data_IF_338942206725
#
_entry.id   IF_338942206725
#
_cell.length_a   1.000
_cell.length_b   1.000
_cell.length_c   1.000
_cell.angle_alpha   90.00
_cell.angle_beta   90.00
_cell.angle_gamma   90.00
#
_symmetry.space_group_name_H-M   'P 1'
#
loop_
_entity.id
_entity.type
_entity.pdbx_description
1 polymer ?
#
# COMPACT_ATOMS: atom_id res chain seq x y z
N UNK A 1 5.03 25.49 -2.95
CA UNK A 1 5.17 24.70 -3.98
C UNK A 1 4.41 23.50 -3.49
N UNK A 2 3.38 22.86 -4.20
CA UNK A 2 2.53 21.66 -3.08
C UNK A 2 3.27 20.34 -3.02
N UNK A 3 3.61 19.76 -2.00
CA UNK A 3 4.21 18.11 -2.49
C UNK A 3 3.84 17.64 -1.76
N UNK A 4 3.26 16.13 -1.88
CA UNK A 4 2.55 15.21 -1.92
C UNK A 4 3.76 14.25 -0.96
N UNK A 5 3.34 13.46 -0.14
CA UNK A 5 3.76 12.52 0.11
C UNK A 5 3.38 11.02 0.17
N UNK A 6 3.95 10.13 -0.34
CA UNK A 6 3.83 8.99 -1.29
C UNK A 6 4.23 8.24 -0.25
N UNK A 7 3.31 7.07 0.12
CA UNK A 7 4.11 5.97 1.34
C UNK A 7 4.09 4.59 0.35
N UNK A 8 4.62 3.30 0.65
CA UNK A 8 4.54 2.44 -0.36
C UNK A 8 3.78 1.05 0.45
N UNK A 9 3.80 0.47 -0.27
CA UNK A 9 2.79 -0.88 -0.01
C UNK A 9 3.76 -2.16 -0.21
N UNK A 10 2.96 -3.37 -0.20
CA UNK A 10 3.63 -4.51 -0.52
C UNK A 10 4.27 -5.00 -1.43
N UNK A 11 5.41 -5.53 -1.74
CA UNK A 11 6.66 -5.33 -2.74
C UNK A 11 7.64 -4.53 -2.47
N UNK A 12 7.89 -3.36 -1.88
CA UNK A 12 8.89 -2.62 -1.61
C UNK A 12 9.78 -2.94 -0.42
N UNK A 13 9.39 -3.89 0.50
CA UNK A 13 10.25 -4.68 1.19
C UNK A 13 11.85 -4.95 0.88
N UNK A 14 12.82 -4.85 1.81
CA UNK A 14 13.96 -5.77 1.22
C UNK A 14 14.48 -5.61 3.11
N UNK A 15 14.93 -6.71 2.90
CA UNK A 15 16.24 -7.19 3.75
C UNK A 15 16.94 -5.71 4.20
N UNK A 16 17.42 -5.37 5.25
CA UNK A 16 18.43 -4.40 6.25
C UNK A 16 17.58 -3.25 6.16
N UNK A 17 16.19 -2.88 5.61
CA UNK A 17 15.39 -1.72 5.91
C UNK A 17 15.33 -1.12 7.62
N UNK A 18 15.25 0.01 7.12
CA UNK A 18 14.68 1.02 8.30
C UNK A 18 16.11 0.52 9.90
N UNK A 19 17.48 -0.54 9.13
CA UNK A 19 18.18 -0.89 10.19
C UNK A 19 19.14 0.80 10.68
N UNK A 20 19.13 1.33 9.71
CA UNK A 20 20.45 2.94 10.11
C UNK A 20 18.96 3.62 10.99
N UNK A 21 17.95 3.51 10.56
CA UNK A 21 17.06 4.16 11.26
C UNK A 21 16.97 4.17 13.03
N UNK A 22 16.85 2.67 13.21
CA UNK A 22 16.78 2.12 14.43
C UNK A 22 18.44 2.62 14.96
N UNK A 23 19.82 2.03 14.52
CA UNK A 23 20.60 2.52 14.90
C UNK A 23 21.31 3.85 15.32
N UNK A 24 20.99 5.00 14.60
CA UNK A 24 21.27 6.04 14.39
C UNK A 24 20.27 7.14 14.94
N UNK A 25 18.86 6.99 15.23
CA UNK A 25 18.07 7.81 15.34
C UNK A 25 17.32 7.16 16.87
N UNK A 26 16.89 8.20 18.49
CA UNK A 26 16.19 7.59 19.11
C UNK A 26 14.53 7.69 18.52
N UNK A 27 14.44 8.47 17.78
CA UNK A 27 12.98 8.31 17.35
C UNK A 27 12.36 6.61 16.82
N UNK A 28 13.56 5.91 15.83
CA UNK A 28 14.10 4.78 15.25
C UNK A 28 13.61 4.07 16.24
N UNK A 29 14.53 3.80 17.02
CA UNK A 29 14.47 3.05 18.60
C UNK A 29 13.13 2.96 18.84
N UNK A 30 12.80 3.82 19.55
CA UNK A 30 11.53 3.67 20.10
C UNK A 30 10.61 3.36 19.61
N UNK A 31 10.52 3.04 18.24
CA UNK A 31 9.13 3.10 16.94
C UNK A 31 9.49 1.46 16.93
N UNK A 32 10.51 1.27 17.04
CA UNK A 32 11.09 -0.05 16.70
C UNK A 32 10.61 -1.18 18.22
N UNK A 33 10.71 -0.88 19.47
CA UNK A 33 11.14 -1.33 20.76
C UNK A 33 9.51 -1.61 20.73
N UNK A 34 8.73 -0.30 20.29
CA UNK A 34 6.97 -0.11 20.68
C UNK A 34 6.66 -1.19 19.43
N UNK A 35 6.73 -1.76 18.43
CA UNK A 35 6.65 -2.35 17.00
C UNK A 35 7.03 -3.73 17.33
N UNK A 36 8.25 -3.96 18.08
CA UNK A 36 8.23 -5.42 18.90
C UNK A 36 7.15 -5.74 19.77
N UNK A 37 6.90 -5.39 21.05
CA UNK A 37 5.54 -5.32 21.67
C UNK A 37 4.69 -5.05 20.92
N UNK A 38 4.06 -4.52 20.29
CA UNK A 38 2.36 -4.62 19.52
C UNK A 38 2.78 -5.59 18.80
N UNK A 39 3.71 -6.50 17.85
CA UNK A 39 3.93 -7.34 17.12
C UNK A 39 3.93 -8.91 17.52
N UNK A 40 4.05 -8.36 19.03
CA UNK A 40 4.49 -9.76 19.72
C UNK A 40 5.59 -10.78 18.77
N UNK A 41 6.68 -10.12 18.20
CA UNK A 41 7.66 -10.63 17.57
C UNK A 41 9.16 -9.88 17.31
N UNK A 42 9.97 -10.54 17.22
CA UNK A 42 11.03 -9.56 16.68
C UNK A 42 11.18 -8.89 14.72
N UNK A 43 10.60 -7.76 15.05
CA UNK A 43 10.32 -7.51 13.32
C UNK A 43 11.71 -6.68 13.32
N UNK A 44 12.74 -6.28 13.95
CA UNK A 44 13.76 -5.75 13.73
C UNK A 44 14.70 -6.49 12.86
N UNK A 45 14.59 -8.17 13.63
CA UNK A 45 15.64 -9.21 13.38
C UNK A 45 14.83 -9.29 11.68
N UNK A 46 13.61 -9.51 11.43
CA UNK A 46 12.61 -10.05 10.42
C UNK A 46 13.18 -9.06 9.48
N UNK A 47 13.21 -7.69 9.99
CA UNK A 47 13.59 -6.48 8.90
C UNK A 47 14.77 -6.18 8.54
N UNK A 48 15.95 -6.29 9.28
CA UNK A 48 17.40 -5.98 9.20
C UNK A 48 17.58 -7.38 8.62
N UNK A 49 18.10 -8.82 9.03
CA UNK A 49 18.38 -10.18 8.86
C UNK A 49 17.72 -11.13 7.94
N UNK A 50 16.13 -11.38 8.00
CA UNK A 50 15.19 -11.98 7.25
C UNK A 50 15.14 -12.81 8.28
N UNK A 51 15.02 -14.45 7.56
CA UNK A 51 15.16 -14.63 6.04
C UNK A 51 13.92 -14.09 5.26
N UNK A 52 14.33 -13.54 4.26
CA UNK A 52 13.96 -13.11 2.61
C UNK A 52 12.16 -13.76 2.95
N UNK A 53 12.00 -14.92 2.83
CA UNK A 53 10.86 -15.95 2.86
C UNK A 53 10.14 -15.46 4.16
N UNK A 54 10.41 -15.16 5.23
CA UNK A 54 10.00 -15.04 6.49
C UNK A 54 9.27 -13.40 6.24
N UNK A 55 10.23 -12.41 5.78
CA UNK A 55 9.64 -11.01 5.28
C UNK A 55 8.88 -10.60 3.71
N UNK A 56 8.70 -11.85 3.27
CA UNK A 56 8.14 -11.76 2.21
C UNK A 56 6.35 -12.39 2.82
N UNK A 57 6.21 -12.90 3.71
CA UNK A 57 4.93 -13.15 4.40
C UNK A 57 3.66 -12.42 4.65
N UNK A 58 2.54 -11.84 4.53
CA UNK A 58 1.90 -10.78 4.47
C UNK A 58 2.01 -10.02 5.85
N UNK A 59 1.77 -10.71 7.09
CA UNK A 59 1.50 -10.52 8.18
C UNK A 59 2.98 -9.95 8.71
N UNK A 60 4.06 -10.39 8.09
CA UNK A 60 5.68 -9.51 8.65
C UNK A 60 5.67 -8.20 7.23
N UNK A 61 5.14 -8.57 6.26
CA UNK A 61 5.61 -7.75 5.11
C UNK A 61 4.62 -6.47 5.70
N UNK A 62 3.94 -6.13 5.81
CA UNK A 62 3.23 -4.91 5.98
C UNK A 62 3.44 -4.26 7.25
N UNK A 63 3.34 -4.18 8.48
CA UNK A 63 4.09 -4.23 9.77
C UNK A 63 5.49 -3.65 9.68
N UNK A 64 6.60 -4.35 8.62
CA UNK A 64 7.28 -3.83 8.50
C UNK A 64 7.74 -2.65 7.72
N UNK A 65 6.77 -2.66 6.38
CA UNK A 65 6.88 -1.50 5.50
C UNK A 65 6.47 -0.60 6.38
N UNK A 66 5.22 -0.08 7.26
CA UNK A 66 4.49 0.73 7.76
C UNK A 66 5.42 1.62 9.08
N UNK A 67 6.52 0.36 9.81
CA UNK A 67 6.88 1.11 10.77
C UNK A 67 8.17 1.75 10.41
N UNK A 68 8.96 1.20 9.32
CA UNK A 68 9.94 2.13 8.14
C UNK A 68 9.32 3.49 7.58
N UNK A 69 8.63 3.21 7.19
CA UNK A 69 7.69 4.34 6.07
C UNK A 69 7.15 5.57 7.44
N UNK A 70 6.74 5.39 8.59
CA UNK A 70 6.31 6.14 9.40
C UNK A 70 7.37 6.78 10.26
N UNK A 71 8.39 6.06 10.93
CA UNK A 71 9.57 6.53 11.48
C UNK A 71 10.38 7.82 9.96
N UNK A 72 10.64 7.43 9.03
CA UNK A 72 10.80 7.87 7.51
C UNK A 72 10.17 9.62 7.57
N UNK A 73 8.70 9.54 7.64
CA UNK A 73 7.62 10.41 7.87
C UNK A 73 7.85 11.40 8.83
N UNK A 74 8.22 10.68 9.82
CA UNK A 74 8.20 11.27 11.39
C UNK A 74 9.08 12.19 11.29
N UNK A 75 10.31 12.05 10.85
CA UNK A 75 11.51 12.61 10.64
C UNK A 75 11.81 13.87 9.97
N UNK A 76 10.89 13.48 8.57
CA UNK A 76 10.89 14.34 7.76
C UNK A 76 9.95 16.09 8.37
N UNK A 77 9.11 15.36 8.99
CA UNK A 77 8.27 16.86 9.94
C UNK A 77 9.04 17.37 11.12
N UNK A 78 9.44 16.20 11.75
CA UNK A 78 10.43 17.14 12.99
C UNK A 78 11.66 17.59 12.68
N UNK A 79 12.11 17.93 11.05
CA UNK A 79 12.73 18.34 9.91
C UNK A 79 12.59 19.93 9.77
N UNK A 80 11.39 19.65 9.86
CA UNK A 80 10.29 21.24 9.44
C UNK A 80 9.93 21.03 7.64
N UNK A 81 10.07 19.91 7.52
CA UNK A 81 9.28 19.64 6.02
C UNK A 81 7.64 19.68 5.80
N UNK A 82 7.33 20.63 5.31
CA UNK A 82 5.59 20.30 5.15
C UNK A 82 4.96 19.82 4.06
N UNK A 83 4.31 19.06 4.56
CA UNK A 83 3.18 18.50 3.87
C UNK A 83 2.04 18.55 3.25
N UNK A 84 1.99 18.80 2.68
CA UNK A 84 0.90 19.58 1.47
C UNK A 84 -0.66 18.14 1.51
N UNK A 85 -0.55 17.17 0.88
CA UNK A 85 -1.43 16.10 0.93
C UNK A 85 -0.73 14.82 0.73
N UNK A 86 -1.37 13.84 1.19
CA UNK A 86 -0.55 12.56 1.20
C UNK A 86 -1.39 11.03 0.13
N UNK A 87 -0.71 10.26 0.50
CA UNK A 87 -1.98 9.03 -0.18
C UNK A 87 -0.82 7.73 -0.10
N UNK A 88 -0.97 6.98 0.11
CA UNK A 88 -0.48 5.69 -0.05
C UNK A 88 -0.58 4.31 -0.41
N UNK A 89 0.19 3.27 -1.13
CA UNK A 89 -0.48 2.06 -2.11
C UNK A 89 -1.19 1.06 -1.11
N UNK A 90 -2.16 0.77 -0.86
CA UNK A 90 -2.89 -0.43 0.04
C UNK A 90 -2.64 0.08 1.02
N UNK A 91 -1.24 -1.00 1.58
CA UNK A 91 -0.70 -0.66 2.66
C UNK A 91 -0.05 1.01 3.40
N UNK A 92 0.48 1.43 2.45
CA UNK A 92 0.50 3.03 2.58
C UNK A 92 -0.29 3.45 3.10
N UNK A 93 -1.35 3.66 2.53
CA UNK A 93 -2.60 4.56 3.04
C UNK A 93 -2.83 4.47 4.76
N UNK A 94 -2.28 3.31 5.13
CA UNK A 94 -2.20 3.36 6.46
C UNK A 94 -0.79 4.33 6.88
N UNK A 95 -0.07 4.10 6.79
CA UNK A 95 1.51 5.06 6.83
C UNK A 95 0.80 6.93 6.63
N UNK A 96 0.16 6.69 5.73
CA UNK A 96 -0.01 8.50 4.90
C UNK A 96 -1.34 8.67 5.96
N UNK A 97 -2.05 8.28 6.20
CA UNK A 97 -3.10 8.53 7.68
C UNK A 97 -2.32 8.64 9.07
N UNK A 98 -1.46 7.45 9.23
CA UNK A 98 -0.60 8.12 10.49
C UNK A 98 0.00 9.25 10.30
N UNK A 99 0.31 9.72 9.26
CA UNK A 99 1.13 10.75 9.26
C UNK A 99 0.53 12.44 9.18
N UNK A 100 -1.13 11.94 8.05
CA UNK A 100 -1.84 12.97 8.82
C UNK A 100 -2.87 13.28 9.47
N UNK A 101 -2.24 12.34 10.94
CA UNK A 101 -2.69 12.47 12.22
C UNK A 101 -3.98 11.70 12.22
N UNK A 102 -4.54 11.09 11.59
CA UNK A 102 -5.84 10.23 11.57
C UNK A 102 -5.74 9.61 12.59
N UNK A 103 -4.72 8.96 13.43
CA UNK A 103 -4.47 7.91 14.53
C UNK A 103 -2.98 8.16 14.71
N UNK A 104 -2.25 7.66 15.72
CA UNK A 104 -1.36 7.38 16.47
C UNK A 104 -0.03 6.07 15.88
N UNK A 105 0.91 6.10 16.20
CA UNK A 105 1.06 5.12 15.51
C UNK A 105 1.14 3.98 16.26
N UNK A 106 0.86 3.74 17.12
CA UNK A 106 0.52 3.09 17.97
C UNK A 106 -0.84 2.43 17.43
N UNK A 107 -1.73 2.71 17.43
CA UNK A 107 -3.03 2.86 16.65
C UNK A 107 -2.78 2.24 15.93
N UNK A 108 -1.85 2.82 14.54
CA UNK A 108 -1.78 2.12 12.95
C UNK A 108 -1.02 1.25 12.91
N UNK A 109 -0.26 1.03 13.97
CA UNK A 109 0.24 -0.37 13.52
C UNK A 109 -0.42 -1.43 14.34
N UNK A 110 -1.10 -1.90 14.94
CA UNK A 110 -2.21 -2.46 15.48
C UNK A 110 -3.20 -2.55 14.55
N UNK A 111 -4.06 -1.61 13.88
CA UNK A 111 -4.69 -1.61 12.34
C UNK A 111 -3.87 -2.61 11.68
N UNK A 112 -2.56 -1.94 11.05
CA UNK A 112 -1.69 -3.17 9.94
C UNK A 112 -1.51 -4.43 10.49
N UNK A 113 -1.24 -4.77 11.79
CA UNK A 113 -1.07 -6.37 12.44
C UNK A 113 -2.51 -6.99 12.02
N UNK A 114 -3.47 -6.58 13.13
CA UNK A 114 -4.74 -7.21 12.45
C UNK A 114 -5.17 -7.08 10.75
N UNK A 115 -5.33 -6.02 9.92
CA UNK A 115 -5.20 -6.10 8.37
C UNK A 115 -4.18 -7.22 7.97
N UNK A 116 -2.90 -7.57 8.12
CA UNK A 116 -2.10 -8.20 7.37
C UNK A 116 -2.15 -9.73 7.88
N UNK A 117 -2.49 -10.12 9.18
CA UNK A 117 -2.94 -10.96 10.14
C UNK A 117 -4.25 -11.83 9.20
N UNK A 118 -5.60 -11.02 9.19
CA UNK A 118 -6.41 -11.48 8.85
C UNK A 118 -6.72 -11.62 7.31
N UNK A 119 -5.55 -11.11 6.34
CA UNK A 119 -5.23 -10.85 4.86
C UNK A 119 -4.70 -12.09 4.66
N UNK A 120 -4.27 -12.44 5.04
CA UNK A 120 -3.19 -13.73 5.15
C UNK A 120 -4.08 -14.73 5.34
N UNK A 121 -4.53 -14.94 6.51
CA UNK A 121 -5.79 -16.24 7.00
C UNK A 121 -6.99 -16.30 5.95
N UNK A 122 -7.21 -15.01 5.34
CA UNK A 122 -7.99 -15.26 4.51
C UNK A 122 -7.89 -15.56 3.09
N UNK A 123 -6.38 -15.95 2.88
CA UNK A 123 -5.88 -16.49 1.67
C UNK A 123 -5.76 -17.76 2.10
N UNK A 124 -5.27 -18.43 2.93
CA UNK A 124 -5.31 -20.40 3.68
C UNK A 124 -6.68 -20.55 3.64
N UNK A 125 -7.99 -19.48 3.94
CA UNK A 125 -9.10 -20.07 4.14
C UNK A 125 -9.66 -20.20 2.16
N UNK A 126 -9.55 -19.65 1.68
CA UNK A 126 -9.83 -19.50 0.36
C UNK A 126 -8.65 -18.93 -0.47
N UNK A 127 -8.30 -20.30 -1.56
CA UNK A 127 -7.03 -20.09 -2.22
C UNK A 127 -7.35 -19.11 -2.84
N UNK A 128 -6.46 -18.07 -3.08
CA UNK A 128 -6.74 -16.94 -4.31
C UNK A 128 -5.10 -16.76 -5.28
N UNK A 129 -4.82 -15.83 -5.63
CA UNK A 129 -4.00 -15.21 -6.44
C UNK A 129 -3.93 -13.91 -7.28
N UNK A 130 -2.74 -13.13 -7.57
CA UNK A 130 -3.09 -12.12 -8.17
C UNK A 130 -2.34 -12.05 -9.72
N UNK A 131 -2.09 -11.22 -10.71
CA UNK A 131 -1.29 -11.33 -11.78
C UNK A 131 -1.36 -9.75 -12.40
N UNK A 132 -0.04 -9.50 -12.90
CA UNK A 132 -0.07 -8.29 -13.25
C UNK A 132 -0.13 -8.31 -14.93
N UNK A 133 -1.00 -7.63 -15.46
CA UNK A 133 -0.68 -7.59 -16.93
C UNK A 133 -0.70 -6.26 -17.36
N UNK A 134 0.39 -6.30 -18.41
CA UNK A 134 0.73 -5.15 -18.73
C UNK A 134 0.80 -5.35 -20.29
N UNK A 135 0.06 -3.96 -21.23
CA UNK A 135 0.19 -3.68 -22.39
C UNK A 135 -1.96 -3.28 -22.74
N UNK A 136 -2.31 -3.61 -21.99
CA UNK A 136 -3.93 -3.37 -22.33
C UNK A 136 -4.41 -2.07 -21.53
N UNK A 137 -5.72 -2.34 -22.02
CA UNK A 137 -6.61 -1.08 -21.40
C UNK A 137 -7.11 -1.70 -20.46
N UNK A 138 -7.84 -0.59 -19.12
CA UNK A 138 -8.47 -0.89 -18.46
C UNK A 138 -10.05 -1.98 -18.76
N UNK A 139 -10.59 -0.81 -19.03
CA UNK A 139 -11.49 -1.31 -20.02
C UNK A 139 -11.78 -3.12 -20.70
N UNK A 140 -10.36 -3.41 -21.59
CA UNK A 140 -10.18 -4.21 -22.07
C UNK A 140 -9.65 -5.70 -21.02
N UNK A 141 -9.21 -5.02 -19.81
CA UNK A 141 -9.26 -5.81 -18.85
C UNK A 141 -10.42 -6.35 -17.48
N UNK A 142 -10.86 -5.39 -17.34
CA UNK A 142 -12.29 -5.50 -17.10
C UNK A 142 -13.05 -6.72 -17.91
N UNK A 143 -13.41 -6.14 -19.20
CA UNK A 143 -13.82 -7.35 -20.00
C UNK A 143 -13.27 -7.98 -20.09
N UNK A 144 -12.16 -8.89 -19.89
CA UNK A 144 -11.55 -10.15 -19.83
C UNK A 144 -11.86 -10.44 -18.76
N UNK A 145 -12.04 -10.21 -17.55
CA UNK A 145 -12.40 -10.31 -15.98
C UNK A 145 -13.72 -10.85 -16.06
N UNK A 146 -14.44 -10.32 -16.18
CA UNK A 146 -16.17 -10.60 -16.48
C UNK A 146 -16.21 -11.51 -17.31
N UNK A 147 -15.56 -11.88 -18.17
CA UNK A 147 -15.53 -13.22 -19.36
C UNK A 147 -15.48 -14.71 -18.73
N UNK A 148 -14.41 -14.36 -17.61
CA UNK A 148 -13.28 -15.12 -17.29
C UNK A 148 -14.38 -15.35 -15.96
N UNK A 149 -15.25 -14.50 -15.26
CA UNK A 149 -16.29 -14.64 -13.84
C UNK A 149 -16.71 -15.84 -13.52
N UNK A 150 -17.25 -16.94 -14.66
CA UNK A 150 -17.88 -18.12 -14.63
C UNK A 150 -17.84 -18.75 -13.42
N UNK A 151 -19.01 -18.39 -12.46
CA UNK A 151 -19.41 -18.74 -10.89
C UNK A 151 -18.33 -18.37 -10.05
N UNK A 152 -17.04 -17.78 -10.37
CA UNK A 152 -15.64 -18.04 -10.21
C UNK A 152 -15.41 -15.87 -9.79
N UNK A 153 -14.75 -15.51 -9.36
CA UNK A 153 -14.18 -14.07 -8.87
C UNK A 153 -13.11 -14.16 -9.21
N UNK A 154 -12.88 -13.12 -10.63
CA UNK A 154 -11.71 -12.25 -10.89
C UNK A 154 -12.23 -10.89 -10.95
N UNK A 155 -11.45 -9.67 -10.68
CA UNK A 155 -11.35 -8.57 -10.57
C UNK A 155 -10.33 -7.91 -10.74
N UNK A 156 -10.36 -6.49 -11.79
CA UNK A 156 -9.46 -5.71 -11.56
C UNK A 156 -9.05 -4.83 -10.07
N UNK A 157 -7.48 -5.33 -9.08
CA UNK A 157 -7.50 -4.87 -8.23
C UNK A 157 -6.67 -3.89 -7.93
N UNK A 158 -5.58 -3.74 -9.03
CA UNK A 158 -4.83 -2.36 -8.61
C UNK A 158 -4.71 -1.70 -10.04
N UNK A 159 -5.36 -0.67 -10.35
CA UNK A 159 -4.98 0.30 -11.72
C UNK A 159 -3.85 1.16 -11.11
N UNK A 160 -2.42 0.67 -11.52
CA UNK A 160 -1.11 1.21 -11.05
C UNK A 160 -0.99 2.14 -12.54
N UNK A 161 -0.81 2.17 -12.84
CA UNK A 161 -0.59 3.09 -14.44
C UNK A 161 -1.21 2.78 -15.92
N UNK A 162 -1.49 3.80 -16.91
CA UNK A 162 -1.72 3.57 -18.13
C UNK A 162 -0.70 2.20 -18.58
N UNK A 163 -1.85 1.20 -18.43
CA UNK A 163 -1.58 -0.03 -19.42
C UNK A 163 -0.49 -0.94 -18.22
N UNK A 164 -1.38 -0.89 -17.34
CA UNK A 164 -0.62 -2.04 -16.12
C UNK A 164 -1.69 -1.95 -14.95
N UNK A 165 -2.23 -3.32 -14.87
CA UNK A 165 -3.46 -3.19 -13.77
C UNK A 165 -3.23 -4.53 -13.37
N UNK A 166 -3.30 -4.70 -12.07
CA UNK A 166 -3.35 -6.02 -11.43
C UNK A 166 -4.23 -6.46 -11.17
N UNK A 167 -4.71 -7.75 -11.61
CA UNK A 167 -6.10 -8.58 -11.13
C UNK A 167 -6.02 -9.54 -10.25
N UNK A 168 -7.25 -10.08 -9.23
CA UNK A 168 -7.26 -10.74 -8.43
C UNK A 168 -8.48 -11.42 -8.31
N UNK A 169 -7.99 -12.72 -7.79
CA UNK A 169 -9.40 -13.51 -7.74
C UNK A 169 -9.08 -15.10 -7.34
N UNK A 170 -9.91 -15.96 -7.74
CA UNK A 170 -9.19 -17.56 -7.47
C UNK A 170 -8.58 -17.88 -8.42
N UNK A 171 -7.76 -18.70 -8.55
CA UNK A 171 -6.83 -18.98 -8.82
C UNK A 171 -6.65 -19.50 -10.45
N UNK A 172 -8.07 -20.54 -10.24
CA UNK A 172 -8.30 -20.64 -11.44
C UNK A 172 -8.72 -19.55 -12.67
N UNK A 173 -9.63 -18.71 -12.15
CA UNK A 173 -10.12 -17.40 -13.13
C UNK A 173 -8.98 -16.80 -13.34
N UNK A 174 -7.92 -16.60 -12.76
CA UNK A 174 -6.90 -15.26 -12.20
C UNK A 174 -6.06 -16.31 -13.64
N UNK A 175 -5.53 -17.52 -13.58
CA UNK A 175 -5.19 -18.48 -14.75
C UNK A 175 -5.98 -17.99 -16.11
N UNK A 176 -6.78 -18.61 -16.02
CA UNK A 176 -8.01 -18.07 -17.44
C UNK A 176 -7.75 -16.47 -17.70
N UNK A 177 -7.86 -15.84 -17.18
CA UNK A 177 -7.90 -14.40 -17.32
C UNK A 177 -6.43 -13.75 -17.69
N UNK A 178 -5.43 -14.38 -17.49
CA UNK A 178 -4.09 -14.37 -17.69
C UNK A 178 -3.74 -14.96 -19.43
N UNK A 179 -4.28 -15.88 -19.81
CA UNK A 179 -4.53 -16.85 -20.84
C UNK A 179 -4.87 -15.59 -22.23
N UNK A 180 -6.67 -15.23 -21.15
CA UNK A 180 -7.28 -14.39 -22.21
C UNK A 180 -6.57 -13.05 -22.79
N UNK A 181 -6.16 -12.43 -21.50
CA UNK A 181 -4.87 -11.45 -21.63
C UNK A 181 -3.99 -11.13 -22.69
N UNK A 182 -3.15 -12.43 -22.50
CA UNK A 182 -1.78 -13.33 -23.32
C UNK A 182 -2.43 -12.83 -25.29
N UNK A 183 -3.74 -13.77 -25.37
CA UNK A 183 -4.50 -13.78 -26.52
C UNK A 183 -4.66 -12.29 -27.05
N UNK A 184 -4.76 -11.51 -26.13
CA UNK A 184 -6.01 -10.14 -26.77
C UNK A 184 -4.42 -9.44 -26.59
N UNK A 185 -3.20 -9.58 -26.49
CA UNK A 185 -2.12 -9.18 -27.05
C UNK A 185 -1.33 -8.17 -26.00
N UNK A 186 -1.90 -8.54 -24.40
CA UNK A 186 -0.73 -8.50 -23.61
C UNK A 186 0.60 -8.62 -23.93
N UNK A 187 1.60 -7.13 -23.32
CA UNK A 187 2.66 -7.17 -23.62
C UNK A 187 3.84 -7.95 -22.66
N UNK A 188 2.61 -8.13 -21.17
CA UNK A 188 3.39 -9.04 -20.40
C UNK A 188 1.99 -9.44 -19.50
N UNK A 189 2.11 -10.86 -18.62
CA UNK A 189 0.98 -10.92 -18.24
C UNK A 189 2.16 -11.94 -17.19
N UNK A 190 2.21 -11.73 -15.73
CA UNK A 190 3.27 -12.43 -14.77
C UNK A 190 2.37 -12.81 -13.39
N UNK A 191 2.05 -13.36 -13.04
CA UNK A 191 1.97 -14.01 -11.83
C UNK A 191 2.71 -13.58 -10.93
N UNK A 192 1.81 -12.84 -9.35
CA UNK A 192 2.51 -11.88 -8.44
C UNK A 192 2.71 -13.65 -6.99
N UNK A 193 3.73 -13.26 -6.48
CA UNK A 193 3.86 -14.24 -5.45
C UNK A 193 3.19 -13.55 -4.26
N UNK A 194 1.93 -13.78 -4.16
CA UNK A 194 1.09 -13.27 -2.87
C UNK A 194 0.60 -14.60 -2.22
N UNK A 195 -0.15 -14.58 -1.00
CA UNK A 195 -0.71 -15.60 -0.38
C UNK A 195 -1.94 -15.00 -0.75
N UNK A 196 -2.97 -14.48 -1.48
CA UNK A 196 -3.99 -14.14 -1.94
C UNK A 196 -4.44 -13.22 -2.70
N UNK A 197 -5.60 -13.77 -2.83
CA UNK A 197 -6.77 -12.51 -3.92
C UNK A 197 -6.76 -10.80 -3.05
N UNK A 198 -5.60 -10.26 -3.04
CA UNK A 198 -6.15 -8.93 -2.54
C UNK A 198 -6.93 -7.92 -3.23
N UNK A 199 -7.76 -6.62 -2.46
CA UNK A 199 -8.44 -5.69 -3.25
C UNK A 199 -9.65 -7.08 -4.32
N UNK A 200 -9.96 -7.97 -3.75
CA UNK A 200 -11.01 -8.51 -4.32
C UNK A 200 -12.54 -8.98 -3.14
N UNK A 201 -13.48 -9.24 -3.94
CA UNK A 201 -14.01 -10.38 -2.82
C UNK A 201 -14.60 -11.20 -1.91
N UNK A 202 -12.92 -11.88 -2.06
CA UNK A 202 -12.44 -12.53 -1.76
C UNK A 202 -11.71 -12.49 -0.21
N UNK A 203 -11.64 -11.52 0.15
CA UNK A 203 -11.23 -10.44 1.35
C UNK A 203 -12.22 -10.15 2.24
N UNK A 204 -13.27 -10.52 1.90
CA UNK A 204 -14.70 -10.41 2.50
C UNK A 204 -14.12 -10.55 4.21
N UNK A 205 -13.22 -12.10 5.00
CA UNK A 205 -13.07 -12.16 5.96
C UNK A 205 -12.28 -11.48 6.90
N UNK A 206 -11.44 -10.79 5.93
CA UNK A 206 -10.05 -10.00 6.19
C UNK A 206 -10.99 -8.39 6.69
N UNK A 207 -11.84 -7.53 5.84
CA UNK A 207 -12.79 -6.91 5.88
C UNK A 207 -13.58 -6.73 6.87
N UNK A 208 -14.01 -7.93 7.65
CA UNK A 208 -15.03 -7.93 8.49
C UNK A 208 -14.46 -8.41 9.95
N UNK A 209 -12.98 -8.59 10.25
CA UNK A 209 -12.44 -8.64 11.25
C UNK A 209 -11.63 -7.10 11.23
N UNK A 210 -10.89 -6.33 10.13
CA UNK A 210 -10.63 -5.20 10.35
C UNK A 210 -11.85 -3.91 10.51
N UNK A 211 -13.04 -4.35 10.23
CA UNK A 211 -14.38 -3.43 10.09
C UNK A 211 -14.18 -3.04 11.88
N UNK A 212 -14.68 -4.09 12.60
CA UNK A 212 -14.35 -4.52 14.02
C UNK A 212 -13.62 -3.52 14.55
N UNK A 213 -12.45 -3.55 14.49
CA UNK A 213 -11.34 -3.22 15.13
C UNK A 213 -11.35 -1.23 14.46
N UNK A 214 -11.64 -1.16 13.18
CA UNK A 214 -12.00 0.03 13.21
C UNK A 214 -12.94 0.87 13.90
N UNK A 215 -14.19 0.54 13.58
CA UNK A 215 -15.21 0.62 14.75
C UNK A 215 -15.37 0.60 15.72
N UNK A 216 -14.14 0.18 16.77
CA UNK A 216 -13.88 0.34 18.06
C UNK A 216 -12.91 1.85 18.26
N UNK A 217 -12.23 1.67 17.52
CA UNK A 217 -11.10 2.98 17.77
C UNK A 217 -11.75 4.37 17.29
N UNK A 218 -11.23 4.98 17.95
CA UNK A 218 -10.92 6.75 17.41
C UNK A 218 -10.12 6.80 16.45
N UNK A 219 -10.79 7.09 15.40
CA UNK A 219 -10.36 8.40 14.13
C UNK A 219 -10.38 9.48 14.68
N UNK A 220 -9.72 10.20 13.88
CA UNK A 220 -9.69 11.71 13.90
C UNK A 220 -9.74 11.92 12.03
N UNK A 221 -10.24 12.80 12.62
CA UNK A 221 -9.75 13.98 10.85
C UNK A 221 -8.42 14.53 10.68
N UNK A 222 -8.17 14.24 9.38
CA UNK A 222 -6.94 14.48 9.12
C UNK A 222 -6.48 16.16 9.11
N UNK A 223 -5.19 16.43 9.51
CA UNK A 223 -4.42 17.62 9.21
C UNK A 223 -4.04 18.23 7.86
N UNK A 224 -4.30 17.09 7.13
CA UNK A 224 -3.98 17.49 5.88
C UNK A 224 -5.18 16.73 4.70
N UNK A 225 -5.43 16.65 3.34
CA UNK A 225 -5.81 15.39 2.84
C UNK A 225 -5.37 14.37 2.37
N UNK A 226 -5.30 13.37 2.82
CA UNK A 226 -5.27 12.20 2.36
C UNK A 226 -6.34 11.62 1.16
N UNK A 227 -5.60 11.11 -0.05
CA UNK A 227 -6.11 10.45 -1.20
C UNK A 227 -6.52 9.16 -0.91
N UNK A 228 -7.82 8.75 -0.63
CA UNK A 228 -8.28 6.97 -0.48
C UNK A 228 -7.99 6.06 -1.95
N UNK A 229 -7.34 5.12 -1.72
CA UNK A 229 -7.19 4.32 -2.80
C UNK A 229 -8.98 3.88 -3.46
N UNK A 230 -9.70 4.10 -2.49
CA UNK A 230 -11.78 3.38 -3.35
C UNK A 230 -11.52 4.25 -4.29
N UNK A 231 -11.78 5.75 -3.58
CA UNK A 231 -12.41 7.07 -4.27
C UNK A 231 -10.74 7.58 -5.57
N UNK A 232 -9.92 7.84 -5.21
CA UNK A 232 -9.22 8.40 -5.30
C UNK A 232 -9.31 10.20 -5.41
N UNK A 233 -9.78 10.17 -4.37
CA UNK A 233 -10.73 11.59 -3.84
C UNK A 233 -9.68 11.96 -2.37
N UNK A 234 -9.12 12.90 -2.39
CA UNK A 234 -8.97 13.74 -1.19
C UNK A 234 -9.96 13.86 -0.20
N UNK A 235 -9.66 13.20 0.99
CA UNK A 235 -10.26 13.60 2.32
C UNK A 235 -10.04 13.83 3.32
N UNK A 236 -10.89 14.42 4.51
CA UNK A 236 -9.79 14.91 5.89
C UNK A 236 -11.02 14.50 6.76
N UNK A 237 -12.31 13.99 6.66
CA UNK A 237 -12.94 13.41 7.23
C UNK A 237 -12.83 12.26 7.58
N UNK A 238 -12.93 12.01 8.86
CA UNK A 238 -12.84 10.64 10.15
C UNK A 238 -13.71 9.51 9.32
N UNK A 239 -14.94 10.10 8.99
CA UNK A 239 -15.99 8.72 8.16
C UNK A 239 -15.76 8.46 7.37
N UNK A 240 -15.19 9.40 6.46
CA UNK A 240 -14.78 8.63 4.71
C UNK A 240 -13.38 8.22 5.19
N UNK A 241 -12.91 8.39 5.88
CA UNK A 241 -11.73 7.43 6.16
C UNK A 241 -11.63 6.30 6.74
N UNK A 242 -12.70 6.10 7.80
CA UNK A 242 -13.03 5.13 8.12
C UNK A 242 -14.13 3.94 6.91
N UNK A 243 -14.51 4.26 6.10
CA UNK A 243 -15.56 3.57 5.26
C UNK A 243 -14.45 3.12 4.25
N UNK A 244 -13.44 4.09 3.68
CA UNK A 244 -12.39 3.86 2.89
C UNK A 244 -11.90 2.99 3.65
N UNK A 245 -10.90 2.74 4.25
CA UNK A 245 -10.30 1.80 4.85
C UNK A 245 -11.22 0.27 4.96
N UNK A 246 -12.37 0.43 5.68
CA UNK A 246 -13.32 -0.94 5.29
C UNK A 246 -13.32 -1.68 4.16
N UNK A 247 -13.63 -0.39 3.23
CA UNK A 247 -13.92 -0.77 1.65
C UNK A 247 -12.56 -1.03 1.19
N UNK A 248 -11.44 -0.80 1.51
CA UNK A 248 -10.36 -0.95 1.04
C UNK A 248 -9.65 -2.55 0.36
N UNK A 249 -9.92 -3.35 1.59
CA UNK A 249 -9.75 -4.76 1.43
C UNK A 249 -10.29 -5.02 0.05
N UNK A 250 -11.49 -4.82 -0.14
CA UNK A 250 -12.09 -5.93 -1.56
C UNK A 250 -12.39 -4.77 -2.95
N UNK A 251 -12.00 -3.65 -2.63
CA UNK A 251 -11.94 -2.42 -3.89
C UNK A 251 -10.64 -2.33 -4.15
N UNK A 252 -10.44 -2.11 -5.61
CA UNK A 252 -9.44 -2.09 -6.33
C UNK A 252 -8.56 -0.49 -5.52
N UNK A 253 -7.47 -0.70 -5.56
CA UNK A 253 -6.06 0.44 -5.65
C UNK A 253 -6.47 1.25 -6.81
N UNK A 254 -7.18 2.54 -7.07
CA UNK A 254 -7.40 2.92 -8.35
C UNK A 254 -5.75 4.25 -7.76
N UNK A 255 -4.76 3.59 -8.25
CA UNK A 255 -3.56 4.31 -7.50
C UNK A 255 -3.30 5.52 -9.14
N UNK A 256 -3.38 5.11 -10.57
CA UNK A 256 -3.58 5.45 -11.78
C UNK A 256 -4.01 7.19 -11.52
N UNK A 257 -5.50 6.90 -11.07
CA UNK A 257 -6.57 7.38 -10.62
C UNK A 257 -6.08 8.63 -9.68
N UNK A 258 -5.19 8.41 -8.82
CA UNK A 258 -4.83 9.17 -7.45
C UNK A 258 -4.12 10.19 -7.96
N UNK A 259 -2.81 9.43 -8.61
CA UNK A 259 -1.75 10.34 -9.11
C UNK A 259 -2.39 12.00 -10.21
N UNK A 260 -3.55 11.28 -11.06
CA UNK A 260 -3.95 12.22 -12.29
C UNK A 260 -4.36 13.18 -11.57
N UNK A 261 -5.49 12.67 -10.19
CA UNK A 261 -6.37 13.72 -9.19
C UNK A 261 -5.32 14.38 -8.46
N UNK A 262 -4.47 14.45 -8.32
CA UNK A 262 -3.67 15.09 -7.77
C UNK A 262 -2.59 16.64 -8.77
N UNK A 263 -2.31 15.83 -9.64
CA UNK A 263 -1.75 16.91 -10.65
C UNK A 263 -2.60 17.57 -11.15
N UNK A 264 -4.22 17.04 -11.68
CA UNK A 264 -4.98 18.39 -11.35
C UNK A 264 -5.42 19.21 -10.12
N UNK A 265 -4.89 18.80 -9.62
CA UNK A 265 -4.93 19.45 -7.96
C UNK A 265 -3.80 20.42 -7.97
N UNK A 266 -3.00 20.39 -9.07
CA UNK A 266 -1.81 21.46 -8.92
C UNK A 266 -0.93 20.80 -8.07
N UNK A 267 -0.54 19.68 -7.96
CA UNK A 267 0.55 18.64 -6.81
C UNK A 267 1.24 18.01 -7.96
N UNK A 268 2.35 18.40 -8.27
CA UNK A 268 3.57 18.02 -9.19
C UNK A 268 4.47 17.76 -8.79
N UNK A 269 4.85 17.70 -7.04
CA UNK A 269 6.08 17.13 -6.84
C UNK A 269 5.78 15.85 -5.78
N UNK A 270 6.82 14.79 -5.77
CA UNK A 270 6.22 13.95 -4.84
C UNK A 270 7.67 13.19 -4.13
N UNK A 271 7.09 12.82 -2.82
CA UNK A 271 8.19 12.43 -2.06
C UNK A 271 7.58 10.88 -1.83
N UNK A 272 8.10 9.88 -2.35
CA UNK A 272 8.19 8.36 -2.10
C UNK A 272 8.63 8.19 -0.34
N UNK A 273 8.36 7.90 0.61
CA UNK A 273 8.66 7.62 1.58
C UNK A 273 8.66 6.68 2.29
N UNK A 274 9.48 5.57 2.50
CA UNK A 274 9.28 4.12 2.98
C UNK A 274 10.40 3.32 1.98
N UNK A 275 10.55 2.01 2.20
CA UNK A 275 11.48 1.32 1.06
C UNK A 275 10.85 1.25 -0.31
N UNK A 276 11.81 1.02 -0.96
CA UNK A 276 11.84 0.77 -2.06
C UNK A 276 11.95 1.96 -3.05
N UNK A 277 11.11 1.88 -4.34
CA UNK A 277 11.21 2.77 -5.34
C UNK A 277 9.94 2.50 -6.52
N UNK A 278 8.84 1.90 -5.84
CA UNK A 278 7.98 1.28 -6.35
C UNK A 278 7.03 2.71 -7.07
N UNK A 279 6.74 2.99 -6.16
CA UNK A 279 5.90 4.38 -6.49
C UNK A 279 6.52 5.39 -7.37
N UNK A 280 7.94 5.84 -7.52
CA UNK A 280 8.74 6.34 -8.68
C UNK A 280 8.52 5.56 -9.43
N UNK A 281 8.57 4.39 -9.80
CA UNK A 281 8.24 3.43 -11.19
C UNK A 281 7.38 3.59 -11.83
N UNK A 282 5.82 3.50 -10.75
CA UNK A 282 4.39 4.00 -11.54
C UNK A 282 4.59 5.18 -12.04
N UNK A 283 5.06 6.73 -10.93
CA UNK A 283 4.50 7.83 -11.19
C UNK A 283 5.36 8.35 -12.54
N UNK A 284 6.64 7.86 -12.56
CA UNK A 284 7.22 7.81 -14.36
C UNK A 284 6.37 7.00 -15.58
N UNK A 285 6.01 6.27 -15.26
CA UNK A 285 4.34 5.15 -15.95
C UNK A 285 3.62 6.22 -16.45
N UNK A 286 2.81 6.90 -15.63
CA UNK A 286 1.77 7.55 -15.29
C UNK A 286 2.14 8.81 -15.83
N UNK A 287 3.06 9.66 -15.95
CA UNK A 287 3.69 10.63 -16.64
C UNK A 287 5.11 10.88 -16.05
N UNK A 288 6.21 10.97 -17.14
CA UNK A 288 7.33 11.42 -17.22
C UNK A 288 7.68 12.46 -16.87
N UNK A 289 7.28 13.55 -16.95
CA UNK A 289 7.38 14.98 -16.34
C UNK A 289 7.51 15.06 -14.97
N UNK A 290 6.83 13.73 -13.94
CA UNK A 290 6.59 14.37 -12.69
C UNK A 290 8.39 14.33 -11.86
N UNK A 291 8.52 14.77 -10.87
CA UNK A 291 9.63 15.01 -10.04
C UNK A 291 9.14 13.51 -9.18
N UNK A 292 9.13 12.51 -8.63
CA UNK A 292 9.24 12.28 -7.18
C UNK A 292 10.83 11.31 -6.93
N UNK A 293 10.92 12.02 -5.89
CA UNK A 293 12.13 11.61 -4.78
C UNK A 293 11.74 10.71 -3.97
N UNK A 294 13.05 9.73 -3.51
CA UNK A 294 12.63 8.60 -2.42
C UNK A 294 13.78 9.10 -1.03
N UNK A 295 12.66 9.05 -0.12
CA UNK A 295 13.22 8.68 1.29
C UNK A 295 13.24 7.63 1.41
N UNK A 296 14.46 6.53 1.58
CA UNK A 296 14.45 5.43 2.03
C UNK A 296 14.81 5.09 3.51
N UNK A 297 16.08 6.13 3.53
CA UNK A 297 17.04 5.91 4.66
C UNK A 297 17.09 7.00 5.66
N UNK A 298 17.79 7.28 6.84
CA UNK A 298 18.05 8.65 7.69
C UNK A 298 19.13 9.31 6.91
N UNK A 299 19.72 9.05 6.28
CA UNK A 299 21.20 9.52 5.31
C UNK A 299 19.90 10.74 4.10
N UNK A 300 18.73 9.99 3.40
CA UNK A 300 18.29 10.49 2.92
C UNK A 300 17.49 11.74 3.14
N UNK A 301 16.84 11.78 4.79
CA UNK A 301 16.24 12.40 5.38
C UNK A 301 17.09 13.77 5.72
N UNK A 302 18.35 13.16 6.60
CA UNK A 302 19.04 14.51 6.40
C UNK A 302 19.71 15.34 5.48
N UNK A 303 20.19 14.34 4.02
CA UNK A 303 20.25 15.53 3.06
C UNK A 303 18.87 16.30 2.45
N UNK A 304 18.04 15.53 2.42
CA UNK A 304 16.50 16.02 1.68
C UNK A 304 16.66 17.65 2.35
N UNK A 305 16.17 18.19 0.86
CA UNK A 305 16.27 19.87 0.77
C UNK A 305 14.55 19.82 -0.27
#
# INVERSE_FOLDING_TARGET
MNTAFLFPGQASQKIGMGFDLFQKSELGKKYYDLANDILDCDIQDISFNGPEKILKQTKYTQPAIYVVSVILGKLLLDKGFTLTVAAGHSLGEYSALTIAGAFNFRTGLKLVKCRAESMQTAGEIQNGTMAAIIGLSDDKIQSICGSCSNGNVVVPANYNSPGQVVISGEVSAVHLAMNKATEAGARNVIRLNVSGAFHSPLMTPAREALAEILNSIEIRDTIIPVYLNVSAEPVTKRSDIRNGLISQLEKPVLWHKTITTMNKNKINKYVEIGPGRVLQGLNRRINRTFQTTGIETLDDVIHYV
#
